data_IF_676215211009
#
_entry.id   IF_676215211009
#
_cell.length_a   1.000
_cell.length_b   1.000
_cell.length_c   1.000
_cell.angle_alpha   90.00
_cell.angle_beta   90.00
_cell.angle_gamma   90.00
#
_symmetry.space_group_name_H-M   'P 1'
#
loop_
_entity.id
_entity.type
_entity.pdbx_description
1 polymer ?
#
# COMPACT_ATOMS: atom_id res chain seq x y z
N UNK A 1 -23.27 -8.34 -0.31
CA UNK A 1 -22.23 -7.89 -1.35
C UNK A 1 -22.02 -6.62 -1.24
N UNK A 2 -20.09 -6.79 -0.96
CA UNK A 2 -19.51 -5.52 -0.68
C UNK A 2 -19.92 -4.12 -1.82
N UNK A 3 -20.32 -2.98 -0.70
CA UNK A 3 -20.55 -1.55 -1.60
C UNK A 3 -19.83 -0.84 -2.05
N UNK A 4 -18.52 -1.19 -1.42
CA UNK A 4 -17.04 -0.32 -1.77
C UNK A 4 -16.85 -1.05 -2.92
N UNK A 5 -16.11 -0.04 -3.96
CA UNK A 5 -15.53 -0.65 -4.83
C UNK A 5 -13.98 -1.61 -4.25
N UNK A 6 -13.28 -0.91 -3.12
CA UNK A 6 -12.52 -1.16 -2.36
C UNK A 6 -12.52 -2.68 -1.15
N UNK A 7 -11.31 -3.04 -0.84
CA UNK A 7 -11.73 -4.06 -0.14
C UNK A 7 -10.22 -4.16 0.92
N UNK A 8 -10.28 -3.70 2.21
CA UNK A 8 -9.52 -3.56 3.12
C UNK A 8 -9.47 -4.81 4.21
N UNK A 9 -8.77 -5.60 4.09
CA UNK A 9 -8.34 -7.00 4.90
C UNK A 9 -7.54 -6.72 6.13
N UNK A 10 -7.98 -6.97 6.94
CA UNK A 10 -7.85 -6.27 8.04
C UNK A 10 -6.98 -7.75 9.11
N UNK A 11 -5.91 -8.03 9.34
CA UNK A 11 -5.73 -9.62 9.46
C UNK A 11 -5.29 -9.24 10.98
N UNK A 12 -5.54 -10.08 12.18
CA UNK A 12 -5.22 -10.30 13.64
C UNK A 12 -4.95 -11.36 14.03
N UNK A 13 -4.67 -11.75 14.67
CA UNK A 13 -3.82 -13.27 15.04
C UNK A 13 -5.02 -13.70 16.15
N UNK A 14 -5.65 -13.15 17.09
CA UNK A 14 -6.71 -13.11 18.31
C UNK A 14 -8.12 -13.21 18.08
N UNK A 15 -8.76 -13.83 18.76
CA UNK A 15 -10.56 -12.95 18.86
C UNK A 15 -10.30 -12.35 20.17
N UNK A 16 -9.63 -12.20 20.62
CA UNK A 16 -9.39 -10.30 21.51
C UNK A 16 -9.17 -9.34 20.85
N UNK A 17 -8.10 -9.69 19.87
CA UNK A 17 -7.46 -7.90 18.97
C UNK A 17 -8.74 -8.38 18.09
N UNK A 18 -9.62 -9.34 17.65
CA UNK A 18 -10.67 -9.15 16.49
C UNK A 18 -11.95 -7.93 17.12
N UNK A 19 -12.45 -8.53 18.15
CA UNK A 19 -13.87 -8.02 18.61
C UNK A 19 -13.67 -6.54 19.13
N UNK A 20 -12.56 -5.61 19.15
CA UNK A 20 -12.57 -4.27 19.20
C UNK A 20 -12.94 -3.95 17.46
N UNK A 21 -12.10 -4.25 16.76
CA UNK A 21 -12.43 -4.35 15.36
C UNK A 21 -13.53 -4.80 14.62
N UNK A 22 -14.26 -5.83 15.42
CA UNK A 22 -15.61 -6.13 14.93
C UNK A 22 -16.71 -4.62 15.07
N UNK A 23 -16.33 -4.35 16.35
CA UNK A 23 -17.17 -3.04 17.07
C UNK A 23 -17.19 -1.86 16.26
N UNK A 24 -15.62 -1.31 15.98
CA UNK A 24 -15.30 -0.53 15.41
C UNK A 24 -15.97 -0.06 13.82
N UNK A 25 -15.73 -1.07 13.30
CA UNK A 25 -16.12 -1.58 11.88
C UNK A 25 -17.42 -2.32 11.17
N UNK A 26 -18.08 -1.98 12.25
CA UNK A 26 -19.64 -3.02 12.32
C UNK A 26 -19.52 -3.99 11.28
N UNK A 27 -18.75 -4.70 11.58
CA UNK A 27 -18.46 -6.27 10.68
C UNK A 27 -19.38 -7.46 11.42
N UNK A 28 -19.82 -8.07 10.22
CA UNK A 28 -20.86 -9.52 10.48
C UNK A 28 -20.13 -10.33 10.18
N UNK A 29 -20.37 -11.44 10.81
CA UNK A 29 -19.86 -12.84 10.32
C UNK A 29 -20.04 -13.03 9.45
N UNK A 30 -18.83 -13.69 8.14
CA UNK A 30 -19.37 -14.14 6.80
C UNK A 30 -20.08 -15.56 6.62
N UNK A 31 -20.86 -15.85 5.70
CA UNK A 31 -21.40 -17.21 5.89
C UNK A 31 -20.58 -18.15 5.61
N UNK A 32 -20.79 -19.63 5.96
CA UNK A 32 -19.87 -20.33 5.83
C UNK A 32 -18.03 -20.02 6.29
N UNK A 33 -18.45 -19.08 7.73
CA UNK A 33 -16.91 -19.09 7.90
C UNK A 33 -16.74 -18.31 9.82
N UNK A 34 -15.74 -19.38 10.37
CA UNK A 34 -16.07 -19.23 11.86
C UNK A 34 -14.70 -17.83 11.99
N UNK A 35 -14.33 -17.47 11.23
CA UNK A 35 -13.14 -16.63 11.18
C UNK A 35 -13.28 -15.31 10.58
N UNK A 36 -14.26 -15.06 9.78
CA UNK A 36 -14.11 -13.60 8.78
C UNK A 36 -15.21 -13.05 8.92
N UNK A 37 -15.02 -11.94 9.38
CA UNK A 37 -16.14 -11.02 9.37
C UNK A 37 -16.14 -9.56 8.45
N UNK A 38 -17.49 -9.74 7.88
CA UNK A 38 -17.71 -8.42 6.71
C UNK A 38 -17.95 -7.04 7.43
N UNK A 39 -18.09 -5.80 6.55
CA UNK A 39 -19.47 -5.35 6.42
C UNK A 39 -19.73 -4.55 4.90
N UNK A 40 -20.49 -3.87 4.81
CA UNK A 40 -20.69 -3.42 3.63
C UNK A 40 -19.73 -1.80 3.08
N UNK A 41 -19.05 -1.48 4.24
CA UNK A 41 -18.39 -0.51 3.95
C UNK A 41 -17.08 -0.81 3.45
N UNK A 42 -16.71 -2.10 2.56
CA UNK A 42 -15.86 -2.30 1.98
C UNK A 42 -14.30 -2.94 3.08
N UNK A 43 -14.60 -3.47 4.41
CA UNK A 43 -13.51 -3.43 5.35
C UNK A 43 -13.84 -5.12 5.76
N UNK A 44 -13.43 -6.20 6.01
CA UNK A 44 -13.41 -7.45 6.06
C UNK A 44 -11.82 -7.71 7.18
N UNK A 45 -12.40 -8.83 8.28
CA UNK A 45 -11.76 -8.97 9.09
C UNK A 45 -11.20 -10.48 9.27
N UNK A 46 -9.89 -10.84 9.21
CA UNK A 46 -9.32 -12.02 9.24
C UNK A 46 -9.18 -12.10 10.72
N UNK A 47 -9.36 -13.87 11.75
CA UNK A 47 -8.43 -13.70 12.41
C UNK A 47 -7.74 -15.23 11.90
N UNK A 48 -6.41 -15.24 12.10
CA UNK A 48 -5.78 -16.23 11.57
C UNK A 48 -5.52 -17.21 12.66
N UNK A 49 -5.37 -16.64 14.14
CA UNK A 49 -4.70 -17.84 15.34
C UNK A 49 -3.01 -17.53 15.13
N UNK A 50 -2.84 -17.47 16.06
CA UNK A 50 -1.23 -16.74 16.77
C UNK A 50 0.00 -17.47 16.22
N UNK A 51 0.64 -17.01 15.71
CA UNK A 51 2.24 -17.81 14.86
C UNK A 51 1.78 -17.88 13.84
N UNK A 52 3.29 -18.00 12.82
CA UNK A 52 3.21 -17.73 11.41
C UNK A 52 2.71 -18.48 10.87
N UNK A 53 2.61 -19.93 11.29
CA UNK A 53 2.74 -21.13 10.45
C UNK A 53 0.73 -20.74 10.13
N UNK A 54 -0.07 -20.19 11.58
CA UNK A 54 -1.31 -20.04 11.11
C UNK A 54 -1.68 -18.89 10.15
N UNK A 55 -1.11 -17.94 10.31
CA UNK A 55 -1.79 -16.97 9.53
C UNK A 55 -0.86 -17.19 7.89
N UNK A 56 -0.32 -18.03 7.83
CA UNK A 56 0.36 -18.85 6.66
C UNK A 56 -1.06 -19.67 5.53
N UNK A 57 -1.41 -20.65 6.67
CA UNK A 57 -2.46 -21.42 6.34
C UNK A 57 -3.76 -20.78 6.18
N UNK A 58 -4.04 -19.85 6.81
CA UNK A 58 -4.91 -18.91 6.83
C UNK A 58 -5.34 -18.08 5.76
N UNK A 59 -4.52 -17.63 5.33
CA UNK A 59 -4.10 -16.78 4.07
C UNK A 59 -3.78 -17.44 2.73
N UNK A 60 -3.21 -18.52 2.73
CA UNK A 60 -3.20 -19.57 1.85
C UNK A 60 -4.66 -20.41 1.22
N UNK A 61 -5.34 -20.55 2.28
CA UNK A 61 -7.07 -20.74 1.50
C UNK A 61 -7.22 -19.69 0.80
N UNK A 62 -7.17 -18.54 0.35
CA UNK A 62 -7.87 -17.24 -0.05
C UNK A 62 -6.49 -17.36 -1.44
N UNK A 63 -5.16 -18.05 -1.86
CA UNK A 63 -4.97 -17.95 -2.73
C UNK A 63 -5.62 -19.44 -3.85
N UNK A 64 -6.32 -20.41 -3.46
CA UNK A 64 -6.71 -20.76 -3.71
C UNK A 64 -8.13 -20.66 -4.91
N UNK A 65 -8.77 -19.82 -4.00
CA UNK A 65 -10.76 -19.48 -4.51
C UNK A 65 -10.78 -18.32 -4.85
N UNK A 66 -9.79 -17.67 -5.68
CA UNK A 66 -9.71 -16.16 -6.22
C UNK A 66 -8.96 -16.40 -7.54
N UNK A 67 -9.66 -16.42 -8.57
CA UNK A 67 -8.88 -16.24 -10.12
C UNK A 67 -8.70 -14.42 -10.05
N UNK A 68 -7.40 -14.02 -10.28
CA UNK A 68 -6.96 -12.41 -10.70
C UNK A 68 -6.59 -11.89 -9.49
N UNK A 69 -5.35 -11.70 -9.14
CA UNK A 69 -5.08 -10.66 -8.66
C UNK A 69 -6.00 -9.47 -8.17
N UNK A 70 -6.83 -8.95 -7.26
CA UNK A 70 -7.60 -7.73 -7.49
C UNK A 70 -6.76 -6.42 -6.38
N UNK A 71 -6.43 -5.32 -7.53
CA UNK A 71 -5.45 -4.36 -7.08
C UNK A 71 -6.25 -3.25 -6.68
N UNK A 72 -7.53 -3.48 -5.99
CA UNK A 72 -8.44 -3.06 -5.22
C UNK A 72 -8.51 -3.00 -3.39
N UNK A 73 -7.48 -3.97 -3.62
CA UNK A 73 -7.33 -4.67 -2.10
C UNK A 73 -6.18 -4.17 -1.17
N UNK A 74 -6.45 -3.78 -0.48
CA UNK A 74 -5.42 -3.27 0.62
C UNK A 74 -5.38 -4.87 1.90
N UNK A 75 -3.96 -4.99 2.49
CA UNK A 75 -3.84 -5.69 3.52
C UNK A 75 -3.46 -4.81 4.93
N UNK A 76 -4.14 -5.22 6.16
CA UNK A 76 -3.79 -4.65 7.18
C UNK A 76 -3.28 -5.09 8.42
N UNK A 77 -2.17 -5.70 8.63
CA UNK A 77 -2.13 -6.64 9.59
C UNK A 77 -2.08 -5.78 11.02
N UNK A 78 -3.03 -5.90 11.93
CA UNK A 78 -3.14 -5.05 13.55
C UNK A 78 -3.01 -6.19 14.35
N UNK A 79 -2.12 -5.71 15.62
CA UNK A 79 -1.84 -6.61 16.45
C UNK A 79 -0.94 -5.76 17.42
N UNK A 80 -0.90 -6.71 18.87
CA UNK A 80 0.10 -5.95 19.74
C UNK A 80 1.18 -6.57 19.29
N UNK A 81 2.36 -5.74 20.32
CA UNK A 81 3.53 -6.14 20.05
C UNK A 81 4.44 -5.76 21.61
N UNK A 82 5.22 -6.38 21.87
CA UNK A 82 6.40 -5.88 23.12
C UNK A 82 7.35 -4.95 22.57
N UNK A 83 7.53 -3.74 23.31
CA UNK A 83 8.88 -3.15 22.87
C UNK A 83 9.87 -2.94 23.66
N UNK A 84 11.34 -2.74 23.65
CA UNK A 84 12.36 -2.38 24.22
C UNK A 84 12.04 -0.71 25.13
N UNK A 85 11.96 0.36 24.03
CA UNK A 85 12.08 1.62 24.84
C UNK A 85 10.67 2.26 24.59
N UNK A 86 9.31 1.56 24.01
CA UNK A 86 8.20 2.29 23.64
C UNK A 86 7.16 1.98 25.17
N UNK A 87 6.32 3.03 25.64
CA UNK A 87 5.12 2.53 26.13
C UNK A 87 4.51 2.22 26.47
N UNK A 88 3.69 1.34 26.85
CA UNK A 88 2.32 0.28 26.98
C UNK A 88 1.08 1.49 26.11
N UNK A 89 0.80 1.05 25.04
CA UNK A 89 -0.52 2.13 24.33
C UNK A 89 0.62 3.16 23.28
N UNK A 90 1.33 2.74 23.31
CA UNK A 90 2.49 3.60 22.06
C UNK A 90 2.17 2.83 20.87
N UNK A 91 2.02 3.36 19.64
CA UNK A 91 2.05 2.66 18.49
C UNK A 91 2.99 2.72 17.47
N UNK A 92 2.51 1.68 16.43
CA UNK A 92 3.84 2.08 15.06
C UNK A 92 2.94 1.44 14.04
N UNK A 93 3.86 1.85 12.61
CA UNK A 93 3.53 1.12 11.59
C UNK A 93 4.81 0.61 11.11
N UNK A 94 5.18 -0.64 10.64
CA UNK A 94 6.40 -1.04 10.27
C UNK A 94 7.15 -0.35 8.85
N UNK A 95 8.19 -0.30 8.97
CA UNK A 95 8.92 0.49 7.92
C UNK A 95 10.24 -0.62 7.60
N UNK A 96 10.23 -1.61 8.58
CA UNK A 96 10.77 -3.06 8.17
C UNK A 96 10.49 -3.84 8.78
N UNK A 97 10.60 -5.55 8.73
CA UNK A 97 9.74 -6.46 9.19
C UNK A 97 11.09 -7.18 9.02
N UNK A 98 11.16 -8.02 9.98
CA UNK A 98 12.28 -8.93 9.72
C UNK A 98 12.04 -10.29 10.67
N UNK A 99 12.42 -11.53 9.59
CA UNK A 99 11.78 -12.52 10.54
C UNK A 99 13.05 -13.09 11.39
N UNK A 100 12.97 -13.19 13.04
CA UNK A 100 13.96 -13.31 13.59
C UNK A 100 14.73 -15.37 13.54
N UNK A 101 13.71 -15.39 12.73
CA UNK A 101 14.50 -17.00 13.02
C UNK A 101 15.05 -17.45 11.42
N UNK A 102 14.67 -16.81 10.75
CA UNK A 102 15.31 -16.70 9.00
C UNK A 102 16.21 -15.38 8.94
N UNK A 103 16.48 -14.70 9.77
CA UNK A 103 17.17 -12.97 9.51
C UNK A 103 17.05 -12.71 8.01
N UNK A 104 15.59 -12.81 7.57
CA UNK A 104 14.92 -12.19 6.16
C UNK A 104 14.67 -10.68 6.33
N UNK A 105 14.46 -9.72 5.77
CA UNK A 105 13.98 -8.37 6.20
C UNK A 105 13.33 -7.95 4.70
N UNK A 106 12.26 -7.37 5.38
CA UNK A 106 11.08 -6.89 3.83
C UNK A 106 11.07 -5.52 4.41
N UNK A 107 10.78 -4.43 3.80
CA UNK A 107 10.55 -3.32 4.14
C UNK A 107 9.27 -2.51 3.31
N UNK A 108 8.25 -2.37 3.72
CA UNK A 108 7.17 -2.27 3.77
C UNK A 108 6.90 -0.54 2.95
N UNK A 109 6.40 0.01 2.18
CA UNK A 109 6.74 0.77 1.39
C UNK A 109 6.13 1.83 2.18
N UNK A 110 6.67 2.93 2.25
CA UNK A 110 6.40 4.59 3.38
C UNK A 110 5.75 5.20 2.97
N UNK A 111 4.31 4.77 2.58
CA UNK A 111 3.47 5.47 1.79
C UNK A 111 1.95 6.41 2.97
N UNK A 112 2.36 5.28 4.14
CA UNK A 112 1.67 5.95 5.09
C UNK A 112 2.08 6.93 5.95
N UNK A 113 1.24 8.31 6.06
CA UNK A 113 1.20 9.43 6.60
C UNK A 113 1.37 9.95 8.42
N UNK A 114 2.03 10.48 9.05
CA UNK A 114 1.23 11.27 9.99
C UNK A 114 1.44 9.74 11.60
N UNK A 115 2.25 8.81 11.24
CA UNK A 115 2.21 7.45 11.93
C UNK A 115 3.57 7.60 12.55
N UNK A 116 3.91 7.61 13.76
CA UNK A 116 5.20 7.08 14.26
C UNK A 116 5.82 5.67 12.90
N UNK A 117 6.68 5.66 12.94
CA UNK A 117 7.48 4.17 11.97
C UNK A 117 8.33 3.34 13.07
N UNK A 118 8.54 2.37 12.50
CA UNK A 118 9.10 1.22 13.18
C UNK A 118 9.96 -0.27 12.92
N UNK A 119 10.84 -0.84 13.42
CA UNK A 119 11.20 -2.02 13.27
C UNK A 119 10.08 -3.29 13.76
N UNK A 120 10.00 -3.94 13.02
CA UNK A 120 8.97 -5.06 13.63
C UNK A 120 9.76 -6.48 13.72
N UNK A 121 10.20 -7.37 14.45
CA UNK A 121 10.96 -8.24 15.17
C UNK A 121 9.89 -9.48 14.70
N UNK A 122 9.53 -10.39 14.15
CA UNK A 122 9.06 -11.29 14.05
C UNK A 122 9.62 -12.86 14.48
N UNK A 123 9.33 -13.44 16.17
CA UNK A 123 10.09 -14.12 16.76
C UNK A 123 9.17 -15.47 16.90
N UNK A 124 9.49 -16.99 17.27
CA UNK A 124 8.41 -17.94 17.29
C UNK A 124 7.75 -17.93 18.90
N UNK A 125 8.53 -17.28 19.71
CA UNK A 125 7.70 -17.26 20.86
C UNK A 125 7.64 -15.81 21.45
N UNK A 126 7.18 -15.26 22.68
CA UNK A 126 7.24 -14.55 23.41
C UNK A 126 8.52 -13.78 23.49
N UNK A 127 9.12 -12.66 23.20
CA UNK A 127 10.05 -12.25 23.40
C UNK A 127 10.45 -11.46 24.86
N UNK A 128 11.10 -11.27 25.92
CA UNK A 128 11.10 -11.09 27.11
C UNK A 128 12.20 -10.25 27.21
N UNK A 129 13.31 -10.06 26.74
CA UNK A 129 14.32 -9.43 27.03
C UNK A 129 14.37 -8.58 25.79
N UNK A 130 13.80 -7.74 24.89
CA UNK A 130 13.69 -7.08 24.08
C UNK A 130 15.12 -6.36 23.40
N UNK A 131 16.35 -7.27 23.14
CA UNK A 131 17.28 -6.84 22.39
C UNK A 131 17.51 -5.60 22.02
N UNK A 132 16.80 -5.15 20.90
CA UNK A 132 16.97 -4.15 20.01
C UNK A 132 15.69 -3.41 20.25
N UNK A 133 16.14 -2.05 19.92
CA UNK A 133 14.97 -0.88 19.74
C UNK A 133 13.80 -1.30 17.87
N UNK A 134 13.29 -1.97 18.52
CA UNK A 134 12.13 -2.66 17.86
C UNK A 134 10.89 -3.36 18.78
N UNK A 135 9.96 -3.57 17.96
CA UNK A 135 8.64 -4.49 18.38
C UNK A 135 8.90 -5.46 17.86
N UNK A 136 8.62 -6.74 18.96
CA UNK A 136 8.63 -8.25 18.90
C UNK A 136 7.32 -8.52 18.57
N UNK A 137 6.86 -9.44 17.72
CA UNK A 137 5.81 -10.12 17.25
C UNK A 137 5.73 -11.23 16.87
N UNK A 138 4.43 -11.99 16.50
CA UNK A 138 4.89 -14.02 16.47
C UNK A 138 3.82 -13.85 15.08
N UNK A 139 3.59 -12.37 14.16
CA UNK A 139 2.53 -13.12 12.92
C UNK A 139 3.67 -12.20 11.49
N UNK A 140 4.11 -10.88 11.82
CA UNK A 140 4.11 -9.79 11.24
C UNK A 140 5.15 -10.14 9.83
N UNK A 141 6.34 -10.41 9.76
CA UNK A 141 6.46 -11.20 8.67
C UNK A 141 6.00 -12.21 7.79
N UNK A 142 5.52 -13.19 8.70
CA UNK A 142 4.55 -14.53 7.65
C UNK A 142 3.44 -13.77 6.96
N UNK A 143 2.74 -12.69 7.72
CA UNK A 143 1.76 -11.70 7.63
C UNK A 143 2.13 -11.00 6.11
N UNK A 144 3.30 -10.23 5.94
CA UNK A 144 3.61 -9.80 4.85
C UNK A 144 3.98 -10.47 3.77
N UNK A 145 4.86 -11.95 4.17
CA UNK A 145 4.81 -12.81 3.03
C UNK A 145 4.11 -13.37 2.33
N UNK A 146 2.75 -13.76 2.94
CA UNK A 146 1.49 -14.24 2.59
C UNK A 146 0.67 -13.20 1.70
N UNK A 147 0.75 -11.68 2.62
CA UNK A 147 0.04 -10.90 1.95
C UNK A 147 0.61 -10.51 0.17
N UNK A 148 1.74 -10.14 0.24
CA UNK A 148 2.14 -9.62 -0.91
C UNK A 148 2.03 -10.22 -1.99
N UNK A 149 1.83 -11.83 -2.01
CA UNK A 149 1.33 -12.50 -3.15
C UNK A 149 -0.33 -11.99 -3.75
N UNK A 150 -1.24 -11.26 -3.09
CA UNK A 150 -2.41 -10.79 -3.45
C UNK A 150 -2.79 -9.71 -3.97
N UNK A 151 -1.36 -8.72 -4.31
CA UNK A 151 -1.34 -7.22 -4.88
C UNK A 151 -0.55 -6.26 -4.20
N UNK A 152 -0.56 -5.30 -4.63
CA UNK A 152 0.67 -4.25 -4.48
C UNK A 152 1.20 -4.56 -3.59
N UNK A 153 2.55 -4.51 -2.96
CA UNK A 153 3.27 -4.38 -1.75
C UNK A 153 2.79 -2.96 -1.09
N UNK A 154 3.29 -2.03 -2.04
CA UNK A 154 2.58 -0.50 -1.31
C UNK A 154 1.10 -0.86 -0.55
N UNK A 155 0.41 -1.56 -0.92
CA UNK A 155 -0.59 -1.62 0.35
C UNK A 155 -0.62 -2.48 1.18
N UNK A 156 0.17 -3.51 1.18
CA UNK A 156 0.63 -4.81 2.93
C UNK A 156 1.18 -4.03 3.67
N UNK A 157 0.58 -3.19 4.60
CA UNK A 157 1.39 -2.36 5.63
C UNK A 157 1.02 -3.45 7.04
N UNK A 158 1.70 -3.01 8.08
CA UNK A 158 1.70 -3.84 9.70
C UNK A 158 1.87 -2.82 10.22
N UNK A 159 0.68 -2.97 11.44
CA UNK A 159 0.45 -1.61 12.67
C UNK A 159 0.14 -2.47 13.92
N UNK A 160 1.66 -2.01 14.51
CA UNK A 160 1.48 -2.42 15.88
C UNK A 160 1.23 -1.61 17.15
N UNK A 161 0.38 -1.95 18.09
CA UNK A 161 0.09 -1.55 19.80
C UNK A 161 1.06 -2.51 20.79
N UNK A 162 1.82 -1.26 21.35
CA UNK A 162 3.47 -1.59 22.43
C UNK A 162 2.17 -2.28 23.57
N UNK A 163 2.30 -3.72 23.91
CA UNK A 163 1.33 -4.36 24.91
C UNK A 163 2.31 -4.59 26.25
N UNK A 164 3.50 -4.47 26.12
CA UNK A 164 4.55 -5.22 27.41
C UNK A 164 5.92 -4.50 26.89
N UNK A 165 6.95 -4.26 27.74
CA UNK A 165 8.37 -3.77 27.73
C UNK A 165 9.11 -3.95 28.97
N UNK A 166 10.56 -3.52 29.25
CA UNK A 166 11.11 -4.44 30.21
C UNK A 166 10.46 -3.74 31.19
N UNK A 167 9.24 -2.48 31.73
CA UNK A 167 8.70 -2.19 32.71
C UNK A 167 7.20 -2.65 33.23
N UNK A 168 7.16 -3.35 31.90
CA UNK A 168 5.62 -4.11 32.11
C UNK A 168 5.62 -5.49 31.31
N UNK A 169 5.94 -6.54 32.19
CA UNK A 169 6.13 -7.90 31.33
C UNK A 169 4.79 -8.45 30.70
N UNK A 170 5.29 -8.83 30.09
CA UNK A 170 4.25 -10.20 29.40
C UNK A 170 3.36 -10.72 30.06
N UNK A 171 3.31 -10.80 31.47
CA UNK A 171 2.36 -11.72 32.48
C UNK A 171 1.32 -10.27 32.65
N UNK A 172 1.17 -9.31 32.26
CA UNK A 172 0.48 -8.29 32.86
C UNK A 172 -0.21 -8.15 31.63
N UNK A 173 0.03 -8.46 30.85
CA UNK A 173 -1.34 -8.77 29.11
C UNK A 173 -2.12 -9.93 29.35
N UNK A 174 -3.17 -9.24 29.75
CA UNK A 174 -4.50 -9.70 30.41
C UNK A 174 -5.61 -9.18 29.14
N UNK A 175 -6.72 -10.17 28.78
CA UNK A 175 -7.43 -9.91 27.74
C UNK A 175 -8.62 -8.55 27.64
N UNK A 176 -8.42 -7.79 29.06
CA UNK A 176 -9.16 -6.70 28.88
C UNK A 176 -8.08 -5.85 28.28
N UNK A 177 -6.49 -5.85 29.04
CA UNK A 177 -5.44 -4.76 28.03
C UNK A 177 -5.51 -5.12 26.91
N UNK A 178 -5.66 -5.92 26.33
CA UNK A 178 -5.19 -6.18 24.49
C UNK A 178 -6.67 -5.47 24.33
N UNK A 179 -7.94 -5.81 24.51
CA UNK A 179 -9.10 -4.84 23.90
C UNK A 179 -9.03 -3.57 24.46
N UNK A 180 -8.73 -2.84 25.42
CA UNK A 180 -8.39 -1.32 25.76
C UNK A 180 -7.33 -0.92 24.66
N UNK A 181 -6.55 -1.40 24.68
CA UNK A 181 -4.87 -1.06 23.94
C UNK A 181 -5.65 -0.95 22.69
N UNK A 182 -6.08 -1.49 21.80
CA UNK A 182 -7.02 -1.66 20.65
C UNK A 182 -8.46 -0.58 20.29
N UNK A 183 -8.86 -0.45 22.04
CA UNK A 183 -10.14 0.46 21.50
C UNK A 183 -9.37 1.91 21.61
N UNK A 184 -8.13 2.10 22.61
CA UNK A 184 -7.57 3.33 22.75
C UNK A 184 -6.78 3.87 21.10
N UNK A 185 -6.90 2.83 20.61
CA UNK A 185 -5.90 2.93 18.99
C UNK A 185 -6.95 3.02 18.20
N UNK A 186 -8.52 3.18 18.19
CA UNK A 186 -9.91 2.94 17.25
C UNK A 186 -9.67 4.14 16.29
N UNK A 187 -8.98 5.35 16.91
CA UNK A 187 -9.13 6.75 15.84
C UNK A 187 -7.85 6.24 15.19
N UNK A 188 -6.90 6.34 15.16
CA UNK A 188 -5.57 5.90 14.49
C UNK A 188 -5.74 4.65 13.26
N UNK A 189 -6.67 3.65 13.73
CA UNK A 189 -6.97 2.59 12.77
C UNK A 189 -7.65 2.69 12.00
N UNK A 190 -8.70 3.45 12.83
CA UNK A 190 -9.90 4.25 11.39
C UNK A 190 -8.91 5.46 10.57
N UNK A 191 -8.32 5.97 10.79
CA UNK A 191 -7.17 7.04 9.91
C UNK A 191 -6.51 6.23 8.69
N UNK A 192 -5.91 4.99 9.60
CA UNK A 192 -5.22 3.87 8.74
C UNK A 192 -5.76 3.16 7.54
N UNK A 193 -7.22 3.00 7.76
CA UNK A 193 -7.88 2.07 6.77
C UNK A 193 -8.38 2.96 5.66
N UNK A 194 -9.09 4.53 6.10
CA UNK A 194 -9.37 5.71 5.55
C UNK A 194 -8.30 6.17 4.21
N UNK A 195 -6.91 6.16 4.82
CA UNK A 195 -5.30 6.28 3.78
C UNK A 195 -5.64 4.92 2.73
N UNK A 196 -5.43 3.82 3.50
CA UNK A 196 -5.25 2.99 2.73
C UNK A 196 -6.42 2.79 1.86
N UNK A 197 -7.75 2.85 1.80
CA UNK A 197 -8.76 2.98 1.05
C UNK A 197 -8.35 3.59 -0.23
N UNK A 198 -8.22 5.25 0.29
CA UNK A 198 -7.63 6.51 -0.84
C UNK A 198 -6.47 5.43 -2.00
N UNK A 199 -5.84 4.92 -0.91
CA UNK A 199 -4.49 4.51 -1.57
C UNK A 199 -5.03 3.69 -3.10
N UNK A 200 -5.43 2.36 -2.70
CA UNK A 200 -6.21 1.10 -3.29
C UNK A 200 -6.98 2.01 -3.96
N UNK A 201 -8.00 2.99 -4.18
CA UNK A 201 -8.73 3.37 -4.67
C UNK A 201 -7.98 4.27 -5.81
N UNK A 202 -7.34 4.95 -5.62
CA UNK A 202 -6.45 5.61 -6.71
C UNK A 202 -5.23 4.65 -7.61
N UNK A 203 -5.18 3.49 -6.89
CA UNK A 203 -3.88 2.31 -7.86
C UNK A 203 -5.21 1.44 -8.74
N UNK A 204 -6.98 1.61 -8.04
CA UNK A 204 -7.46 0.56 -9.03
C UNK A 204 -7.54 1.51 -9.98
N UNK A 205 -8.34 3.16 -9.83
CA UNK A 205 -8.15 4.07 -11.26
C UNK A 205 -6.87 4.18 -12.16
N UNK A 206 -5.59 4.03 -11.71
CA UNK A 206 -4.56 3.83 -12.66
C UNK A 206 -4.75 2.37 -13.80
N UNK A 207 -5.23 1.20 -13.07
CA UNK A 207 -5.33 0.25 -14.09
C UNK A 207 -6.63 -0.22 -14.40
N UNK A 208 -7.63 0.57 -14.05
CA UNK A 208 -8.77 0.30 -14.47
C UNK A 208 -9.40 1.26 -16.15
N UNK A 209 -9.84 0.34 -17.13
CA UNK A 209 -9.84 1.11 -18.25
C UNK A 209 -10.54 2.46 -17.83
N UNK A 210 -9.97 3.42 -18.77
CA UNK A 210 -10.59 4.59 -18.43
C UNK A 210 -11.71 4.98 -18.94
N UNK A 211 -12.94 5.37 -18.38
CA UNK A 211 -14.95 5.39 -19.20
C UNK A 211 -14.43 6.04 -21.50
N UNK A 212 -13.79 7.17 -20.93
CA UNK A 212 -12.86 7.64 -22.42
C UNK A 212 -12.57 6.15 -23.36
N UNK A 213 -11.60 5.71 -22.37
CA UNK A 213 -10.95 4.09 -23.43
C UNK A 213 -12.28 2.78 -24.00
N UNK A 214 -13.10 2.89 -23.03
CA UNK A 214 -14.66 2.30 -23.17
C UNK A 214 -15.63 2.94 -24.05
N UNK A 215 -15.55 4.16 -24.25
CA UNK A 215 -16.79 4.44 -24.98
C UNK A 215 -15.91 4.79 -26.83
N UNK A 216 -14.52 4.97 -26.47
CA UNK A 216 -14.18 5.28 -27.76
C UNK A 216 -14.19 3.40 -28.07
N UNK A 217 -13.92 2.83 -27.53
CA UNK A 217 -13.69 0.83 -28.14
C UNK A 217 -15.41 0.84 -28.23
N UNK A 218 -16.38 0.50 -27.82
CA UNK A 218 -17.59 1.01 -28.03
C UNK A 218 -17.87 1.44 -30.00
N UNK A 219 -17.30 2.56 -30.10
CA UNK A 219 -17.55 3.51 -31.37
C UNK A 219 -16.25 3.27 -32.51
N UNK A 220 -15.02 2.30 -32.13
CA UNK A 220 -14.43 2.28 -32.93
C UNK A 220 -14.11 0.59 -33.01
N UNK A 221 -13.59 0.27 -34.39
CA UNK A 221 -13.37 -0.86 -34.74
C UNK A 221 -11.59 -0.28 -34.51
N UNK A 222 -10.65 -1.20 -33.09
CA UNK A 222 -9.72 -0.92 -32.93
C UNK A 222 -8.90 -2.93 -33.01
N UNK A 223 -7.60 -2.49 -33.53
CA UNK A 223 -6.30 -3.58 -33.39
C UNK A 223 -6.41 -3.65 -31.89
N UNK A 224 -5.32 -4.60 -31.50
CA UNK A 224 -5.03 -5.33 -30.07
C UNK A 224 -3.77 -4.36 -29.83
N UNK A 225 -2.98 -3.68 -30.85
CA UNK A 225 -1.93 -2.55 -31.30
C UNK A 225 -2.80 -1.13 -30.77
N UNK A 226 -3.87 -0.95 -31.12
CA UNK A 226 -4.61 0.40 -30.95
C UNK A 226 -5.36 0.57 -29.78
N UNK A 227 -5.65 -0.63 -29.34
CA UNK A 227 -6.44 -0.52 -28.15
C UNK A 227 -5.41 -0.13 -26.68
N UNK A 228 -4.03 -0.99 -27.19
CA UNK A 228 -2.89 -0.70 -25.43
C UNK A 228 -2.24 1.12 -25.92
N UNK A 229 -2.53 1.34 -27.23
CA UNK A 229 -2.09 2.80 -27.61
C UNK A 229 -3.69 3.78 -27.00
N UNK A 230 -4.43 3.58 -27.27
CA UNK A 230 -5.62 4.52 -26.78
C UNK A 230 -6.00 4.40 -25.61
N UNK A 231 -5.62 3.26 -24.47
CA UNK A 231 -5.88 3.02 -23.27
C UNK A 231 -5.15 4.13 -22.57
N UNK A 232 -3.46 3.92 -22.97
CA UNK A 232 -2.06 4.56 -22.79
C UNK A 232 -2.63 5.88 -22.76
N UNK A 233 -2.73 6.70 -23.91
CA UNK A 233 -3.13 7.69 -24.14
C UNK A 233 -4.50 8.11 -23.26
N UNK A 234 -5.49 7.49 -22.85
CA UNK A 234 -6.61 8.12 -21.83
C UNK A 234 -6.06 8.40 -20.47
N UNK A 235 -5.38 7.77 -20.22
CA UNK A 235 -4.86 7.21 -19.22
C UNK A 235 -3.91 8.77 -18.65
N UNK A 236 -3.13 8.92 -19.89
CA UNK A 236 -2.11 9.93 -19.68
C UNK A 236 -3.16 11.36 -19.54
N UNK A 237 -3.95 11.44 -20.45
CA UNK A 237 -4.98 12.71 -20.30
C UNK A 237 -5.34 13.00 -19.32
N UNK A 238 -5.73 11.78 -18.38
CA UNK A 238 -6.44 11.95 -16.90
C UNK A 238 -5.35 12.47 -16.20
N UNK A 239 -4.07 11.86 -15.82
CA UNK A 239 -2.79 12.08 -15.31
C UNK A 239 -2.73 13.75 -15.39
N UNK A 240 -2.57 13.95 -16.35
CA UNK A 240 -2.56 15.54 -16.30
C UNK A 240 -3.29 16.26 -16.45
N UNK A 241 -4.74 15.82 -16.04
CA UNK A 241 -5.62 16.57 -15.25
C UNK A 241 -6.59 17.39 -17.28
N UNK A 242 -6.19 16.64 -17.98
CA UNK A 242 -6.95 17.56 -19.37
C UNK A 242 -8.35 16.42 -19.51
N UNK A 243 -8.90 15.77 -18.92
CA UNK A 243 -9.85 15.04 -19.15
C UNK A 243 -11.33 16.07 -19.87
N UNK A 244 -11.09 17.29 -19.47
CA UNK A 244 -11.89 18.24 -20.56
C UNK A 244 -11.87 17.92 -21.93
N UNK A 245 -10.36 18.44 -22.02
CA UNK A 245 -9.93 18.51 -23.45
C UNK A 245 -9.89 16.84 -24.54
N UNK A 246 -9.89 15.67 -23.41
CA UNK A 246 -10.18 14.61 -23.99
C UNK A 246 -11.59 14.22 -24.42
N UNK A 247 -12.47 14.62 -23.78
CA UNK A 247 -13.79 14.59 -24.23
C UNK A 247 -14.16 15.15 -25.36
N UNK A 248 -13.56 16.42 -25.19
CA UNK A 248 -13.60 17.27 -26.59
C UNK A 248 -13.14 16.23 -28.10
N UNK A 249 -11.81 16.08 -27.79
CA UNK A 249 -11.40 15.55 -28.69
C UNK A 249 -12.22 14.17 -29.21
N UNK A 250 -12.36 13.56 -27.98
CA UNK A 250 -13.68 11.85 -28.42
C UNK A 250 -14.97 12.41 -29.11
N UNK A 251 -15.82 13.56 -28.60
CA UNK A 251 -16.74 13.47 -29.62
C UNK A 251 -16.95 14.29 -30.98
N UNK A 252 -15.42 14.77 -31.32
CA UNK A 252 -15.16 15.07 -32.66
C UNK A 252 -15.24 14.05 -33.64
N UNK A 253 -15.91 14.18 -34.38
CA UNK A 253 -15.88 13.23 -35.52
C UNK A 253 -14.58 12.99 -36.48
N UNK A 254 -14.10 11.43 -36.40
CA UNK A 254 -13.42 11.09 -37.08
C UNK A 254 -13.15 10.00 -37.47
N UNK A 255 -12.69 9.86 -38.97
CA UNK A 255 -12.69 8.97 -40.00
C UNK A 255 -12.70 7.67 -39.36
N UNK A 256 -11.71 6.85 -38.99
CA UNK A 256 -11.06 6.11 -38.27
C UNK A 256 -10.30 6.25 -36.91
N UNK A 257 -10.18 5.39 -36.42
CA UNK A 257 -8.94 5.22 -35.10
C UNK A 257 -7.95 5.46 -35.19
N UNK A 258 -7.73 5.77 -36.34
CA UNK A 258 -5.86 5.89 -36.16
C UNK A 258 -6.18 7.30 -35.97
N UNK A 259 -7.30 7.99 -36.82
CA UNK A 259 -7.54 9.56 -37.39
C UNK A 259 -7.26 10.04 -35.54
N UNK A 260 -8.26 9.29 -34.85
CA UNK A 260 -8.73 9.41 -33.25
C UNK A 260 -7.26 9.41 -32.41
N UNK A 261 -6.59 8.58 -32.31
CA UNK A 261 -5.51 8.29 -31.80
C UNK A 261 -4.16 9.16 -32.10
N UNK A 262 -4.60 9.82 -33.68
CA UNK A 262 -3.08 11.00 -34.10
C UNK A 262 -3.82 12.09 -33.50
N UNK A 263 -4.96 12.49 -33.42
CA UNK A 263 -5.26 13.70 -32.68
C UNK A 263 -5.22 13.80 -31.22
N UNK A 264 -5.57 12.83 -30.39
CA UNK A 264 -5.00 12.67 -29.15
C UNK A 264 -3.15 12.72 -28.96
N UNK A 265 -2.44 12.00 -29.26
CA UNK A 265 -1.28 12.23 -29.86
C UNK A 265 -0.85 13.70 -29.67
N UNK A 266 -1.40 14.44 -31.11
CA UNK A 266 -1.37 15.88 -31.55
C UNK A 266 -1.43 16.42 -29.84
N UNK A 267 -2.72 16.50 -29.81
CA UNK A 267 -2.93 17.30 -28.71
C UNK A 267 -1.95 17.15 -27.00
N UNK A 268 -1.04 16.05 -26.93
CA UNK A 268 -0.12 15.67 -26.04
C UNK A 268 0.88 16.29 -26.47
N UNK A 269 1.08 16.36 -27.49
CA UNK A 269 2.77 16.88 -28.10
C UNK A 269 2.17 18.44 -27.98
N UNK A 270 1.69 19.15 -27.82
CA UNK A 270 1.86 20.38 -27.79
C UNK A 270 2.00 21.24 -26.21
N UNK A 271 1.83 19.89 -25.20
CA UNK A 271 1.79 20.29 -24.21
C UNK A 271 3.28 20.05 -23.43
N UNK A 272 4.26 19.56 -24.07
CA UNK A 272 5.45 19.63 -23.60
C UNK A 272 6.67 20.22 -24.20
N UNK A 273 5.65 21.49 -25.02
CA UNK A 273 6.68 22.88 -25.01
C UNK A 273 6.11 23.94 -24.63
N UNK A 274 6.90 23.83 -23.25
CA UNK A 274 6.59 25.06 -22.22
C UNK A 274 6.93 26.21 -22.64
N UNK A 275 5.91 27.32 -22.51
CA UNK A 275 5.62 28.72 -23.06
C UNK A 275 6.99 29.25 -22.05
N UNK A 276 7.70 28.95 -20.71
CA UNK A 276 8.32 29.49 -19.76
C UNK A 276 9.98 29.90 -19.74
N UNK A 277 10.52 29.89 -21.23
CA UNK A 277 11.79 30.28 -21.57
C UNK A 277 11.84 31.48 -22.60
N UNK A 278 11.68 32.88 -21.85
CA UNK A 278 12.10 33.98 -22.57
C UNK A 278 12.27 35.04 -21.50
N UNK A 279 13.66 35.24 -20.89
CA UNK A 279 14.21 36.37 -19.89
C UNK A 279 15.35 35.43 -19.11
N UNK A 280 16.31 35.65 -19.00
CA UNK A 280 17.27 34.90 -18.00
C UNK A 280 19.19 34.93 -18.67
N UNK A 281 19.43 36.67 -19.07
CA UNK A 281 21.12 36.77 -19.25
C UNK A 281 22.45 36.45 -19.25
N UNK A 282 23.14 36.24 -20.14
CA UNK A 282 24.10 36.46 -19.88
C UNK A 282 25.14 37.00 -18.60
N UNK A 283 26.17 35.73 -18.43
CA UNK A 283 26.85 36.17 -17.64
C UNK A 283 28.31 34.49 -17.56
N UNK A 284 29.37 35.11 -17.81
CA UNK A 284 30.68 35.11 -17.05
C UNK A 284 31.31 33.59 -17.64
N UNK A 285 32.22 33.65 -18.97
CA UNK A 285 33.42 33.17 -18.81
C UNK A 285 33.93 32.55 -18.15
N UNK A 286 34.60 31.42 -17.24
CA UNK A 286 35.84 31.52 -17.07
C UNK A 286 36.23 30.10 -17.45
N UNK A 287 37.12 29.61 -18.29
CA UNK A 287 37.46 28.44 -18.70
C UNK A 287 39.06 28.68 -18.09
N UNK A 288 39.69 27.81 -16.80
CA UNK A 288 40.77 27.51 -15.87
C UNK A 288 40.92 26.31 -16.23
N UNK A 289 41.96 25.87 -17.69
CA UNK A 289 41.85 24.33 -18.03
C UNK A 289 43.03 24.30 -18.87
N UNK A 290 44.83 23.63 -18.05
CA UNK A 290 45.52 22.92 -18.45
C UNK A 290 46.75 23.73 -18.67
N UNK A 291 47.89 22.41 -18.56
CA UNK A 291 49.33 23.07 -18.51
C UNK A 291 50.14 22.06 -17.52
N UNK A 292 49.75 20.91 -17.49
CA UNK A 292 51.21 20.17 -17.14
C UNK A 292 52.81 20.57 -17.62
N UNK A 293 53.63 20.26 -17.08
CA UNK A 293 54.76 20.29 -17.39
C UNK A 293 55.32 19.32 -15.93
N UNK A 294 55.54 18.04 -16.28
CA UNK A 294 56.26 17.08 -15.84
C UNK A 294 57.98 17.00 -15.91
N UNK A 295 58.40 17.36 -15.36
CA UNK A 295 59.88 16.48 -15.09
C UNK A 295 60.83 16.54 -14.36
N UNK A 296 61.22 15.24 -13.49
CA UNK A 296 62.09 15.45 -12.48
C UNK A 296 62.52 14.24 -13.34
N UNK A 297 64.40 14.26 -12.72
CA UNK A 297 65.09 13.25 -13.00
C UNK A 297 66.40 13.84 -12.42
N UNK A 298 66.97 13.33 -11.57
CA UNK A 298 68.16 13.13 -10.82
C UNK A 298 68.44 13.96 -9.66
N UNK A 299 69.00 13.26 -8.12
CA UNK A 299 69.66 13.84 -7.57
C UNK A 299 69.66 14.59 -5.86
#
# INVERSE_FOLDING_TARGET
MLGDPVLINLVVAHGLEAKPLIALFDLQPQEDSDNVYVSNSGVRLIVTGMGRQNVEYSLAQWVETKPSARRDMAWLNVGIAGHQNLAVGDTLIANKIISGPDNESVFPTPIISGLRTGTVITVDRPELNYPKDAAYDMEAFAFWRSAAAFGPLDLVQSYKIVSDNPDSSTDKVTPNLITELIDSASKEIEGLVLQLKALAAKQQSLVSDPPAFVSAKASYRLSVTQEIQLRRLCHRFYALQMGESLEVILSASHRDSRALIGALHTALGHTDGNPGREGGESLSRVEAGGGQTERNQAS
#
